data_IF_926849896081
#
_entry.id   IF_926849896081
#
_cell.length_a   1.000
_cell.length_b   1.000
_cell.length_c   1.000
_cell.angle_alpha   90.00
_cell.angle_beta   90.00
_cell.angle_gamma   90.00
#
_symmetry.space_group_name_H-M   'P 1'
#
loop_
_entity.id
_entity.type
_entity.pdbx_description
1 polymer ?
#
# COMPACT_ATOMS: atom_id res chain seq x y z
N UNK A 1 7.19 0.09 -24.63
CA UNK A 1 7.85 -0.69 -23.91
C UNK A 1 5.95 -1.01 -22.73
N UNK A 2 6.32 -0.48 -21.79
CA UNK A 2 4.78 -0.79 -20.99
C UNK A 2 3.35 -0.11 -21.76
N UNK A 3 3.57 1.00 -21.91
CA UNK A 3 2.23 1.38 -22.76
C UNK A 3 1.67 0.63 -23.94
N UNK A 4 2.35 -0.10 -24.11
CA UNK A 4 1.88 -0.65 -25.66
C UNK A 4 1.84 -2.35 -25.22
N UNK A 5 2.59 -2.60 -24.00
CA UNK A 5 2.42 -4.24 -23.71
C UNK A 5 0.62 -4.39 -23.02
N UNK A 6 0.27 -2.96 -22.07
CA UNK A 6 -0.81 -2.99 -21.65
C UNK A 6 -2.23 -2.54 -22.63
N UNK A 7 -1.47 -1.65 -23.57
CA UNK A 7 -2.43 -1.88 -25.34
C UNK A 7 -2.83 -2.78 -25.73
N UNK A 8 -1.85 -3.91 -25.89
CA UNK A 8 -1.58 -5.10 -26.64
C UNK A 8 -2.78 -6.53 -25.62
N UNK A 9 -2.61 -6.25 -24.64
CA UNK A 9 -3.49 -7.14 -23.26
C UNK A 9 -5.09 -6.82 -23.41
N UNK A 10 -4.72 -5.20 -22.96
CA UNK A 10 -6.19 -4.72 -23.17
C UNK A 10 -7.11 -4.72 -24.54
N UNK A 11 -6.83 -5.11 -25.26
CA UNK A 11 -7.01 -5.31 -27.01
C UNK A 11 -7.22 -6.69 -26.85
N UNK A 12 -6.59 -7.60 -26.44
CA UNK A 12 -6.87 -9.20 -26.56
C UNK A 12 -7.83 -9.39 -25.62
N UNK A 13 -7.60 -8.86 -24.38
CA UNK A 13 -8.94 -9.17 -23.60
C UNK A 13 -10.27 -8.76 -23.65
N UNK A 14 -10.27 -7.68 -24.59
CA UNK A 14 -11.76 -6.99 -25.14
C UNK A 14 -12.41 -8.12 -25.83
N UNK A 15 -11.24 -8.34 -27.33
CA UNK A 15 -11.76 -9.33 -27.97
C UNK A 15 -12.34 -10.78 -27.50
N UNK A 16 -12.01 -11.01 -25.94
CA UNK A 16 -12.41 -12.16 -25.50
C UNK A 16 -13.66 -12.09 -24.43
N UNK A 17 -14.23 -10.77 -24.72
CA UNK A 17 -15.25 -10.14 -24.18
C UNK A 17 -14.70 -10.00 -22.26
N UNK A 18 -13.29 -9.58 -21.91
CA UNK A 18 -12.94 -9.77 -21.08
C UNK A 18 -12.43 -8.27 -20.74
N UNK A 19 -12.59 -7.59 -19.52
CA UNK A 19 -12.68 -6.49 -19.04
C UNK A 19 -11.60 -5.88 -17.75
N UNK A 20 -11.14 -5.18 -18.03
CA UNK A 20 -10.20 -4.51 -16.56
C UNK A 20 -10.68 -3.67 -15.87
N UNK A 21 -10.81 -4.15 -14.22
CA UNK A 21 -11.09 -3.02 -13.48
C UNK A 21 -10.28 -2.48 -12.75
N UNK A 22 -9.77 -1.24 -12.89
CA UNK A 22 -8.75 -0.81 -12.13
C UNK A 22 -8.88 -0.02 -10.68
N UNK A 23 -9.05 -1.12 -9.99
CA UNK A 23 -9.88 -0.72 -8.37
C UNK A 23 -8.74 -1.77 -7.75
N UNK A 24 -8.80 -1.10 -6.52
CA UNK A 24 -7.94 -1.55 -5.20
C UNK A 24 -8.25 -2.73 -4.46
N UNK A 25 -9.88 -2.99 -4.60
CA UNK A 25 -10.60 -4.38 -4.05
C UNK A 25 -11.63 -4.72 -5.28
N UNK A 26 -12.24 -5.81 -5.13
CA UNK A 26 -13.31 -6.15 -6.00
C UNK A 26 -14.51 -5.88 -5.55
N UNK A 27 -15.27 -5.52 -5.87
CA UNK A 27 -17.17 -4.90 -5.79
C UNK A 27 -17.89 -5.92 -5.08
N UNK A 28 -18.64 -6.00 -4.02
CA UNK A 28 -19.44 -6.82 -3.43
C UNK A 28 -20.53 -7.85 -4.13
N UNK A 29 -20.67 -7.20 -5.84
CA UNK A 29 -21.99 -7.87 -6.51
C UNK A 29 -21.49 -9.24 -7.65
N UNK A 30 -19.90 -8.82 -7.54
CA UNK A 30 -19.32 -9.69 -8.40
C UNK A 30 -19.26 -10.99 -7.74
N UNK A 31 -20.38 -12.43 -8.66
CA UNK A 31 -19.78 -13.78 -8.13
C UNK A 31 -18.50 -13.95 -7.66
N UNK A 32 -17.89 -14.47 -6.82
CA UNK A 32 -16.80 -15.25 -6.52
C UNK A 32 -16.37 -16.65 -6.72
N UNK A 33 -17.12 -16.33 -8.13
CA UNK A 33 -16.30 -18.12 -8.89
C UNK A 33 -15.48 -17.62 -9.10
N UNK A 34 -14.21 -18.30 -8.19
CA UNK A 34 -13.01 -18.28 -8.39
C UNK A 34 -11.94 -19.16 -9.37
N UNK A 35 -11.43 -18.42 -10.15
CA UNK A 35 -10.04 -18.82 -10.72
C UNK A 35 -9.07 -19.20 -9.90
N UNK A 36 -8.77 -20.43 -9.38
CA UNK A 36 -7.86 -21.06 -8.78
C UNK A 36 -6.93 -21.11 -9.69
N UNK A 37 -5.30 -20.95 -8.77
CA UNK A 37 -4.12 -20.81 -9.44
C UNK A 37 -4.02 -21.78 -9.93
N UNK A 38 -3.22 -22.19 -11.46
CA UNK A 38 -3.57 -23.46 -11.99
C UNK A 38 -1.89 -24.19 -11.32
N UNK A 39 -0.96 -23.56 -10.08
CA UNK A 39 -0.19 -24.46 -10.08
C UNK A 39 0.11 -24.12 -8.43
N UNK A 40 0.22 -25.61 -8.66
CA UNK A 40 0.55 -26.44 -7.42
C UNK A 40 0.63 -25.99 -5.90
N UNK A 41 1.73 -24.86 -6.39
CA UNK A 41 2.66 -23.87 -5.29
C UNK A 41 1.94 -23.07 -4.96
N UNK A 42 0.71 -22.29 -5.61
CA UNK A 42 -0.06 -21.01 -5.44
C UNK A 42 -1.61 -22.13 -4.58
N UNK A 43 -1.74 -23.57 -5.04
CA UNK A 43 -2.45 -23.91 -4.45
C UNK A 43 -2.50 -24.17 -2.83
N UNK A 44 -1.37 -24.55 -2.48
CA UNK A 44 -0.71 -24.86 -1.23
C UNK A 44 -0.77 -23.35 -0.37
N UNK A 45 -0.36 -22.26 -0.81
CA UNK A 45 -0.46 -21.08 -0.24
C UNK A 45 -1.83 -20.56 0.50
N UNK A 46 -1.99 -20.58 -1.14
CA UNK A 46 -4.07 -20.16 -0.74
C UNK A 46 -4.77 -21.49 0.44
N UNK A 47 -4.69 -22.83 -0.61
CA UNK A 47 -4.82 -23.69 1.18
C UNK A 47 -4.32 -23.53 2.39
N UNK A 48 -3.29 -23.17 3.27
CA UNK A 48 -3.04 -22.22 4.20
C UNK A 48 -4.13 -20.98 4.48
N UNK A 49 -4.20 -20.27 3.19
CA UNK A 49 -4.79 -18.29 3.65
C UNK A 49 -6.19 -19.44 3.97
N UNK A 50 -6.99 -20.16 3.30
CA UNK A 50 -8.24 -20.62 3.21
C UNK A 50 -8.47 -21.22 4.89
N UNK A 51 -7.86 -22.15 5.20
CA UNK A 51 -7.82 -22.67 6.37
C UNK A 51 -7.44 -22.00 7.61
N UNK A 52 -6.91 -20.38 7.37
CA UNK A 52 -6.45 -19.94 8.85
C UNK A 52 -7.82 -19.26 9.35
N UNK A 53 -7.59 -19.17 10.75
CA UNK A 53 -8.76 -18.48 11.87
C UNK A 53 -8.71 -17.05 11.20
N UNK A 54 -10.02 -16.81 10.65
CA UNK A 54 -10.21 -15.23 10.55
C UNK A 54 -10.81 -14.89 11.78
N UNK A 55 -10.31 -13.22 12.09
CA UNK A 55 -10.99 -12.72 13.25
C UNK A 55 -12.88 -12.09 12.72
N UNK A 56 -13.34 -12.07 13.90
CA UNK A 56 -14.26 -11.59 13.44
C UNK A 56 -14.33 -9.83 13.33
N UNK A 57 -14.01 -9.36 12.27
CA UNK A 57 -13.88 -7.49 11.92
C UNK A 57 -14.18 -7.73 10.61
N UNK A 58 -14.57 -6.22 10.70
CA UNK A 58 -15.35 -5.97 9.38
C UNK A 58 -14.91 -6.29 8.37
N UNK A 59 -13.83 -5.80 7.58
CA UNK A 59 -13.28 -6.26 6.19
C UNK A 59 -12.73 -7.48 6.66
N UNK A 60 -12.63 -8.73 7.51
CA UNK A 60 -12.05 -9.43 7.50
C UNK A 60 -12.72 -10.74 6.45
N UNK A 61 -11.12 -10.87 5.44
CA UNK A 61 -11.54 -12.13 4.29
C UNK A 61 -10.29 -13.59 4.33
N UNK A 62 -11.19 -14.64 4.16
CA UNK A 62 -10.24 -15.79 4.25
C UNK A 62 -9.73 -15.87 2.07
N UNK A 63 -10.56 -14.96 1.52
CA UNK A 63 -10.05 -14.71 0.16
C UNK A 63 -9.24 -13.45 -0.19
N UNK A 64 -8.64 -13.04 0.62
CA UNK A 64 -7.82 -11.65 0.69
C UNK A 64 -6.94 -11.20 -0.71
N UNK A 65 -6.25 -13.26 -0.84
CA UNK A 65 -5.56 -12.69 -2.48
C UNK A 65 -6.08 -12.92 -3.61
N UNK A 66 -7.44 -12.68 -3.31
CA UNK A 66 -8.23 -12.60 -5.09
C UNK A 66 -9.07 -11.18 -4.63
N UNK A 67 -9.64 -11.08 -3.58
CA UNK A 67 -10.09 -9.11 -3.59
C UNK A 67 -9.77 -8.03 -3.86
N UNK A 68 -8.11 -8.44 -3.87
CA UNK A 68 -7.22 -7.29 -3.72
C UNK A 68 -6.63 -6.79 -5.07
N UNK A 69 -6.06 -5.73 -5.69
CA UNK A 69 -5.23 -5.69 -6.67
C UNK A 69 -4.50 -4.43 -6.07
N UNK A 70 -3.40 -4.40 -6.38
CA UNK A 70 -2.27 -3.88 -6.33
C UNK A 70 -1.09 -2.66 -6.89
N UNK A 71 -0.65 -1.68 -6.94
CA UNK A 71 0.27 -1.43 -7.84
C UNK A 71 1.27 -1.46 -6.50
N UNK A 72 2.69 -2.38 -6.84
CA UNK A 72 3.79 -2.24 -6.33
C UNK A 72 5.24 -1.59 -6.74
N UNK A 73 5.52 -0.70 -5.61
CA UNK A 73 6.82 0.15 -6.44
C UNK A 73 8.19 -0.37 -5.54
N UNK A 74 8.85 -1.16 -6.77
CA UNK A 74 10.84 -1.17 -6.22
C UNK A 74 11.80 -0.59 -5.96
N UNK A 75 12.21 0.06 -5.24
CA UNK A 75 12.89 1.18 -4.84
C UNK A 75 14.33 0.48 -4.70
N UNK A 76 15.59 0.68 -5.49
CA UNK A 76 17.07 -0.08 -5.03
C UNK A 76 17.01 0.03 -3.24
N UNK A 77 17.47 -1.26 -3.00
CA UNK A 77 18.13 -1.16 -1.58
C UNK A 77 19.67 -0.38 -1.43
N UNK A 78 20.09 -0.04 -0.28
CA UNK A 78 20.97 0.64 0.12
C UNK A 78 22.22 -0.75 0.49
N UNK A 79 23.32 -0.66 -0.33
CA UNK A 79 24.30 -1.69 -0.86
C UNK A 79 24.47 -2.64 0.93
N UNK A 80 24.33 -1.80 1.87
CA UNK A 80 24.32 -2.55 3.00
C UNK A 80 22.72 -2.97 3.45
N UNK A 81 22.37 -4.57 3.77
CA UNK A 81 21.05 -4.45 4.13
C UNK A 81 20.76 -3.81 5.47
N UNK A 82 21.74 -4.12 6.31
CA UNK A 82 21.74 -3.44 8.04
C UNK A 82 21.33 -1.81 7.70
N UNK A 83 21.61 -0.78 6.47
CA UNK A 83 21.51 0.39 6.27
C UNK A 83 20.24 0.20 5.77
N UNK A 84 19.61 -0.51 4.98
CA UNK A 84 18.60 -0.37 4.37
C UNK A 84 17.40 -0.70 5.36
N UNK A 85 17.65 -1.48 6.32
CA UNK A 85 16.72 -1.78 7.46
C UNK A 85 16.68 -0.79 8.22
N UNK A 86 17.49 -0.05 8.32
CA UNK A 86 17.64 1.24 9.21
C UNK A 86 16.63 2.60 8.80
N UNK A 87 16.42 2.23 7.49
CA UNK A 87 15.15 2.86 7.04
C UNK A 87 13.64 2.94 7.15
N UNK A 88 13.83 1.39 7.56
CA UNK A 88 12.54 0.99 7.54
C UNK A 88 11.16 2.08 8.24
N UNK A 89 11.54 2.05 9.34
CA UNK A 89 10.97 3.15 10.39
C UNK A 89 10.86 4.93 9.97
N UNK A 90 11.87 4.99 9.18
CA UNK A 90 11.73 6.16 8.91
C UNK A 90 10.22 6.36 7.60
N UNK A 91 10.19 5.18 6.85
CA UNK A 91 9.40 4.89 5.79
C UNK A 91 8.18 4.73 6.42
N UNK A 92 7.83 3.63 7.14
CA UNK A 92 6.75 4.00 7.78
C UNK A 92 6.09 5.20 8.39
N UNK A 93 6.26 6.00 8.66
CA UNK A 93 6.25 7.12 9.25
C UNK A 93 5.31 7.79 8.56
N UNK A 94 5.72 7.94 7.34
CA UNK A 94 5.06 8.44 6.04
C UNK A 94 4.40 7.52 4.94
N UNK A 95 3.62 6.46 5.43
CA UNK A 95 3.31 5.71 4.63
C UNK A 95 1.53 6.44 4.62
N UNK A 96 0.99 7.15 5.75
CA UNK A 96 -0.33 7.35 5.75
C UNK A 96 -1.06 8.68 4.23
N UNK A 97 0.47 8.54 3.94
CA UNK A 97 0.45 9.16 3.10
C UNK A 97 -0.61 8.60 1.18
N UNK A 98 -0.14 7.29 1.28
CA UNK A 98 -0.51 6.45 0.10
C UNK A 98 -1.78 5.76 0.66
N UNK A 99 -2.77 5.80 1.15
CA UNK A 99 -3.76 5.66 1.25
C UNK A 99 -4.58 7.00 1.44
N UNK A 100 -4.33 8.38 1.79
CA UNK A 100 -4.52 9.31 1.67
C UNK A 100 -4.51 9.75 -0.01
N UNK A 101 -3.80 9.77 -1.19
CA UNK A 101 -3.54 10.28 -2.10
C UNK A 101 -3.61 9.26 -3.39
N UNK A 102 -3.35 8.02 -3.23
CA UNK A 102 -3.73 7.05 -3.78
C UNK A 102 -4.55 5.84 -3.40
N UNK A 103 -5.45 6.23 -2.73
CA UNK A 103 -6.90 4.91 -2.60
C UNK A 103 -7.60 4.76 -3.87
N UNK A 104 -8.09 3.74 -3.93
CA UNK A 104 -8.80 3.16 -5.25
C UNK A 104 -9.94 2.07 -5.06
N UNK A 105 -9.76 2.37 -3.35
CA UNK A 105 -10.69 1.03 -3.15
C UNK A 105 -11.60 1.56 -2.14
N UNK A 106 -12.76 1.92 -2.36
CA UNK A 106 -13.53 2.85 -1.54
C UNK A 106 -15.01 1.69 -0.39
N UNK A 107 -15.25 0.79 -0.90
CA UNK A 107 -16.17 -0.95 -0.46
C UNK A 107 -15.72 -1.75 -0.46
N UNK A 108 -16.01 -2.56 0.76
CA UNK A 108 -16.15 -4.02 0.81
C UNK A 108 -17.18 -4.48 1.70
N UNK A 109 -17.95 -5.67 1.20
CA UNK A 109 -18.93 -5.97 1.81
C UNK A 109 -20.01 -4.93 2.55
N UNK A 110 -20.37 -4.20 1.61
CA UNK A 110 -21.46 -3.20 1.93
C UNK A 110 -20.67 -1.93 3.01
N UNK A 111 -19.25 -2.25 3.50
CA UNK A 111 -18.97 -1.12 4.47
C UNK A 111 -17.80 -0.36 3.12
N UNK A 112 -18.42 1.03 4.17
CA UNK A 112 -17.68 2.18 3.30
C UNK A 112 -16.44 2.54 4.13
N UNK A 113 -15.14 2.46 3.41
CA UNK A 113 -13.93 3.16 3.99
C UNK A 113 -13.19 4.15 3.03
N UNK A 114 -12.38 4.85 2.95
CA UNK A 114 -11.50 5.57 2.50
C UNK A 114 -10.79 4.96 1.79
N UNK A 115 -10.20 3.98 2.33
CA UNK A 115 -9.15 3.00 1.27
C UNK A 115 -9.60 1.41 2.23
N UNK A 116 -10.44 0.64 1.68
CA UNK A 116 -10.59 -0.70 2.14
C UNK A 116 -9.44 -1.68 2.24
N UNK A 117 -8.32 -1.97 1.58
CA UNK A 117 -7.37 -2.86 0.73
C UNK A 117 -6.55 -3.29 1.88
N UNK A 118 -5.62 -1.62 2.77
CA UNK A 118 -5.30 -1.81 3.71
C UNK A 118 -6.16 -2.50 5.05
N UNK A 119 -7.14 -2.34 5.22
CA UNK A 119 -7.76 -2.68 6.02
C UNK A 119 -8.04 -4.21 5.86
N UNK A 120 -8.28 -4.82 4.71
CA UNK A 120 -8.56 -5.92 4.86
C UNK A 120 -7.25 -6.95 5.00
N UNK A 121 -6.33 -6.36 4.99
CA UNK A 121 -4.81 -6.59 5.86
C UNK A 121 -4.99 -6.83 7.18
N UNK A 122 -5.47 -5.70 7.80
CA UNK A 122 -5.85 -5.54 9.24
C UNK A 122 -6.77 -6.60 9.67
N UNK A 123 -7.75 -6.77 9.11
CA UNK A 123 -8.85 -7.75 9.86
C UNK A 123 -8.96 -9.11 9.27
N UNK A 124 -8.29 -9.14 8.28
CA UNK A 124 -7.97 -10.91 7.58
C UNK A 124 -7.07 -11.63 8.74
N UNK A 125 -6.06 -11.13 9.27
CA UNK A 125 -5.12 -11.78 10.01
C UNK A 125 -5.50 -11.42 11.65
N UNK A 126 -4.95 -12.57 12.45
CA UNK A 126 -5.32 -12.33 14.12
C UNK A 126 -3.78 -11.65 14.57
N UNK A 127 -3.94 -10.98 15.98
CA UNK A 127 -3.07 -10.16 15.87
C UNK A 127 -1.56 -10.56 16.57
N UNK A 128 -2.06 -12.09 16.82
CA UNK A 128 -0.44 -12.59 16.80
C UNK A 128 0.50 -12.95 15.58
N UNK A 129 -0.52 -12.26 14.55
CA UNK A 129 0.21 -12.16 13.16
C UNK A 129 1.05 -11.13 12.87
N UNK A 130 2.11 -10.73 13.14
CA UNK A 130 2.88 -9.67 13.01
C UNK A 130 3.25 -9.34 11.90
N UNK A 131 3.74 -10.15 11.03
CA UNK A 131 4.13 -9.78 9.39
C UNK A 131 3.30 -9.51 8.69
N UNK A 132 2.17 -8.57 9.27
CA UNK A 132 1.46 -8.42 8.07
C UNK A 132 0.57 -6.62 8.42
N UNK A 133 0.44 -6.22 6.88
CA UNK A 133 -0.24 -4.73 6.88
C UNK A 133 0.72 -3.93 7.47
N UNK A 134 0.69 -2.61 8.29
CA UNK A 134 1.77 -1.87 8.82
C UNK A 134 1.54 -2.55 10.47
N UNK A 135 3.18 -3.08 10.78
CA UNK A 135 3.69 -4.08 11.83
C UNK A 135 3.19 -3.05 13.17
N UNK A 136 2.88 -4.10 13.90
CA UNK A 136 2.78 -2.98 15.86
C UNK A 136 3.98 -2.83 16.03
N UNK A 137 5.35 -3.57 15.83
CA UNK A 137 6.72 -3.02 16.13
C UNK A 137 7.15 -3.28 14.63
N UNK A 138 7.64 -1.66 13.91
CA UNK A 138 8.34 -1.54 12.86
C UNK A 138 9.81 -2.20 12.84
N UNK A 139 10.29 -2.86 12.42
CA UNK A 139 12.00 -3.68 12.31
C UNK A 139 12.50 -2.45 12.03
N UNK A 140 13.73 -2.04 12.74
CA UNK A 140 15.19 -1.48 12.07
C UNK A 140 16.18 -2.19 11.92
N UNK A 141 16.04 -3.64 12.16
CA UNK A 141 17.54 -4.22 11.91
C UNK A 141 17.02 -5.53 11.29
N UNK A 142 17.83 -6.49 10.82
CA UNK A 142 17.55 -8.37 10.28
C UNK A 142 17.13 -8.83 11.35
N UNK A 143 18.13 -8.40 12.85
CA UNK A 143 17.52 -8.84 13.47
C UNK A 143 16.02 -9.21 13.86
N UNK A 144 15.55 -7.72 14.03
CA UNK A 144 13.94 -7.59 14.43
C UNK A 144 12.80 -7.91 12.76
N UNK A 145 13.52 -8.15 12.02
CA UNK A 145 13.30 -8.37 10.92
C UNK A 145 12.45 -9.63 10.92
N UNK A 146 13.88 -10.62 10.98
CA UNK A 146 13.86 -11.80 11.20
C UNK A 146 12.87 -11.92 12.26
N UNK A 147 12.89 -11.88 13.61
CA UNK A 147 11.86 -11.68 14.65
C UNK A 147 10.74 -11.87 14.47
N UNK A 148 10.05 -10.70 13.67
CA UNK A 148 8.97 -10.43 13.58
C UNK A 148 8.20 -11.35 12.42
N UNK A 149 9.08 -11.83 11.12
CA UNK A 149 8.65 -12.82 10.50
C UNK A 149 8.37 -14.21 11.45
N UNK A 150 8.95 -14.35 11.67
CA UNK A 150 9.02 -15.71 12.69
C UNK A 150 8.19 -16.04 14.09
N UNK A 151 7.98 -14.91 14.60
CA UNK A 151 6.69 -14.79 15.28
C UNK A 151 5.35 -15.27 14.76
N UNK A 152 4.88 -14.82 13.30
CA UNK A 152 4.14 -15.15 12.39
C UNK A 152 3.60 -16.78 12.76
N UNK A 153 2.44 -17.02 13.24
CA UNK A 153 1.97 -18.20 13.67
C UNK A 153 1.50 -18.41 12.37
N UNK A 154 1.36 -19.85 12.13
CA UNK A 154 0.88 -20.70 11.28
C UNK A 154 1.58 -21.15 9.76
N UNK A 155 2.00 -19.93 9.09
CA UNK A 155 3.00 -20.16 7.94
C UNK A 155 3.87 -18.70 7.92
N UNK A 156 5.10 -18.67 7.64
CA UNK A 156 5.61 -17.97 7.29
C UNK A 156 5.94 -16.91 6.21
N UNK A 157 5.25 -16.28 6.06
CA UNK A 157 5.22 -15.45 4.67
C UNK A 157 4.73 -13.95 5.53
N UNK A 158 5.90 -13.08 4.77
CA UNK A 158 5.63 -11.44 4.72
C UNK A 158 4.71 -11.07 3.95
N UNK A 159 3.89 -10.45 4.49
CA UNK A 159 2.73 -9.28 4.60
C UNK A 159 2.46 -8.06 4.65
N UNK A 160 3.53 -7.71 5.37
CA UNK A 160 3.78 -6.07 5.43
C UNK A 160 3.93 -5.30 4.09
N UNK A 161 3.52 -4.05 4.43
CA UNK A 161 3.62 -2.94 3.56
C UNK A 161 4.90 -2.74 2.69
N UNK A 162 5.80 -2.93 3.42
CA UNK A 162 7.53 -2.41 3.35
C UNK A 162 8.27 -3.63 3.52
N UNK A 163 8.65 -4.16 2.08
CA UNK A 163 9.37 -5.54 2.11
C UNK A 163 10.82 -5.29 1.91
N UNK A 164 12.22 -5.68 2.59
CA UNK A 164 13.48 -5.87 1.76
C UNK A 164 13.61 -6.71 1.02
N UNK A 165 14.03 -7.21 -0.27
CA UNK A 165 13.59 -8.29 -1.20
C UNK A 165 15.27 -8.87 -1.44
N UNK A 166 15.14 -9.97 -1.31
CA UNK A 166 16.54 -10.77 -2.24
C UNK A 166 17.54 -10.40 -3.48
N UNK A 167 16.33 -9.73 -4.20
CA UNK A 167 17.39 -9.25 -5.02
C UNK A 167 17.60 -7.72 -5.06
N UNK A 168 17.63 -7.43 -3.78
CA UNK A 168 18.29 -5.72 -3.57
C UNK A 168 17.08 -4.25 -3.98
N UNK A 169 16.40 -4.59 -3.55
CA UNK A 169 14.71 -3.84 -3.76
C UNK A 169 14.21 -3.96 -2.25
N UNK A 170 13.85 -2.67 -1.73
CA UNK A 170 12.66 -2.36 -1.03
C UNK A 170 11.74 -2.41 -1.95
N UNK A 171 10.64 -3.39 -1.48
CA UNK A 171 9.25 -3.61 -2.38
C UNK A 171 8.06 -2.54 -1.46
N UNK A 172 7.87 -1.55 -1.57
CA UNK A 172 5.99 -0.78 -1.11
C UNK A 172 5.09 -1.44 -1.87
N UNK A 173 3.68 -2.18 -0.94
CA UNK A 173 3.00 -2.31 -1.36
C UNK A 173 1.84 -1.40 -1.20
N UNK A 174 1.72 -0.43 -0.41
CA UNK A 174 0.50 0.04 0.51
C UNK A 174 -0.90 0.47 -0.81
N UNK A 175 0.17 1.02 -1.74
CA UNK A 175 -1.25 1.20 -2.75
C UNK A 175 -2.45 0.84 -3.43
N UNK A 176 -3.26 0.87 -3.48
CA UNK A 176 -4.36 0.25 -4.48
C UNK A 176 -3.54 0.47 -5.84
N UNK A 177 -4.26 -0.76 -6.51
CA UNK A 177 -3.91 -0.72 -7.98
C UNK A 177 -4.35 0.92 -9.02
N UNK A 178 -3.47 1.58 -9.46
CA UNK A 178 -3.55 2.69 -9.93
C UNK A 178 -4.29 2.61 -11.62
N UNK A 179 -4.74 3.23 -11.79
CA UNK A 179 -5.51 3.15 -13.38
C UNK A 179 -4.73 3.98 -14.56
N UNK A 180 -3.58 4.69 -14.27
CA UNK A 180 -3.00 5.07 -15.35
C UNK A 180 -1.32 4.89 -15.36
N UNK A 181 -0.42 5.29 -16.41
CA UNK A 181 0.90 5.37 -16.21
C UNK A 181 1.47 6.41 -15.38
N UNK A 182 0.51 7.83 -15.56
CA UNK A 182 0.86 8.97 -14.65
C UNK A 182 0.67 8.49 -13.21
N UNK A 183 -0.39 7.95 -12.81
CA UNK A 183 -0.47 7.49 -11.58
C UNK A 183 0.48 6.56 -10.87
N UNK A 184 1.14 5.66 -11.16
CA UNK A 184 1.99 5.14 -11.28
C UNK A 184 3.22 5.88 -11.14
N UNK A 185 3.75 6.61 -12.23
CA UNK A 185 4.98 7.59 -11.76
C UNK A 185 4.78 8.31 -10.64
N UNK A 186 3.98 8.81 -10.42
CA UNK A 186 3.29 9.98 -9.07
C UNK A 186 3.52 9.08 -7.75
N UNK A 187 3.22 8.01 -7.83
CA UNK A 187 3.30 7.00 -6.71
C UNK A 187 4.77 6.91 -6.84
N UNK A 188 5.87 6.57 -7.59
CA UNK A 188 6.71 6.43 -7.54
C UNK A 188 7.59 7.67 -7.07
N UNK A 189 6.93 8.91 -7.83
CA UNK A 189 7.96 9.94 -7.45
C UNK A 189 7.66 10.24 -5.61
N UNK A 190 5.94 9.90 -5.31
CA UNK A 190 6.21 10.41 -3.81
C UNK A 190 7.10 9.49 -3.32
N UNK A 191 7.16 7.75 -3.38
CA UNK A 191 8.05 6.87 -2.68
C UNK A 191 9.64 7.61 -2.93
N UNK A 192 10.27 7.98 -3.67
CA UNK A 192 11.84 8.24 -3.70
C UNK A 192 11.72 10.15 -3.03
N UNK A 193 10.95 10.51 -2.91
CA UNK A 193 10.63 11.66 -2.17
C UNK A 193 10.71 10.82 -0.15
N UNK A 194 9.83 10.21 -0.21
CA UNK A 194 9.68 9.45 1.36
C UNK A 194 10.89 9.13 1.43
N UNK A 195 11.75 8.13 0.63
CA UNK A 195 13.03 7.61 0.70
C UNK A 195 13.85 8.84 0.78
N UNK A 196 14.19 9.68 -0.09
CA UNK A 196 14.91 10.97 0.42
C UNK A 196 15.09 11.32 2.07
N UNK A 197 13.82 11.62 2.36
CA UNK A 197 13.98 11.56 3.68
C UNK A 197 13.82 10.81 4.86
N UNK A 198 14.15 9.36 4.29
CA UNK A 198 14.47 8.59 5.36
C UNK A 198 15.72 8.35 5.52
N UNK A 199 16.68 8.42 3.93
CA UNK A 199 18.29 8.75 4.23
C UNK A 199 18.69 10.11 4.95
N UNK A 200 17.81 11.49 5.08
CA UNK A 200 18.04 11.87 5.64
C UNK A 200 17.56 11.96 7.49
N UNK A 201 16.66 10.50 7.61
CA UNK A 201 16.67 10.33 8.67
C UNK A 201 15.45 11.17 9.79
N UNK A 202 15.03 11.95 8.65
CA UNK A 202 13.71 13.04 9.17
C UNK A 202 12.52 11.76 9.28
N UNK A 203 12.20 11.92 10.09
CA UNK A 203 11.10 10.94 10.71
C UNK A 203 9.39 12.11 10.45
N UNK A 204 8.06 11.72 9.92
CA UNK A 204 6.91 12.05 10.12
C UNK A 204 6.84 12.79 11.30
N UNK A 205 6.15 14.24 11.35
CA UNK A 205 5.39 14.99 12.39
C UNK A 205 4.83 14.37 13.14
N UNK A 206 3.75 13.16 12.02
CA UNK A 206 2.69 12.62 12.49
C UNK A 206 3.09 11.83 13.44
N UNK A 207 2.24 11.89 15.06
CA UNK A 207 2.19 11.26 16.24
C UNK A 207 1.61 9.82 15.95
N UNK A 208 2.04 8.46 16.00
CA UNK A 208 1.45 7.27 16.28
C UNK A 208 1.46 6.99 14.54
N UNK A 209 2.41 6.92 13.86
CA UNK A 209 1.84 6.50 12.43
C UNK A 209 1.29 5.20 12.06
N UNK A 210 1.28 4.57 12.93
CA UNK A 210 0.10 3.41 12.28
C UNK A 210 -0.78 3.56 12.80
N UNK A 211 -1.14 4.10 13.91
CA UNK A 211 -2.98 4.40 14.33
C UNK A 211 -3.35 5.06 13.64
N UNK A 212 -2.40 6.52 13.38
CA UNK A 212 -2.82 7.33 11.74
C UNK A 212 -3.32 6.67 10.95
N UNK A 213 -2.17 5.88 10.14
CA UNK A 213 -2.28 5.07 8.94
C UNK A 213 -3.38 4.66 9.04
N UNK A 214 -4.06 3.90 9.62
CA UNK A 214 -5.60 3.27 10.14
C UNK A 214 -6.44 4.30 9.90
N UNK A 215 -6.45 4.71 10.79
CA UNK A 215 -7.34 6.45 10.50
C UNK A 215 -7.73 6.68 9.20
N UNK A 216 -6.64 7.40 8.67
CA UNK A 216 -7.00 7.38 7.47
C UNK A 216 -7.31 6.57 6.08
N UNK A 217 -6.76 5.39 6.73
CA UNK A 217 -7.53 4.52 5.88
C UNK A 217 -9.22 4.33 5.81
N UNK A 218 -9.88 4.51 7.35
CA UNK A 218 -10.98 4.74 7.50
C UNK A 218 -11.85 6.11 7.12
N UNK A 219 -11.28 7.06 7.06
CA UNK A 219 -12.08 8.40 7.04
C UNK A 219 -11.64 9.23 6.88
N UNK A 220 -10.22 8.93 5.61
CA UNK A 220 -9.41 9.71 5.00
C UNK A 220 -9.03 10.96 5.02
N UNK A 221 -9.62 12.31 4.38
CA UNK A 221 -8.63 13.31 5.00
C UNK A 221 -9.38 14.08 6.06
N UNK A 222 -10.72 13.70 6.54
CA UNK A 222 -11.06 14.05 7.78
C UNK A 222 -10.57 14.02 9.20
N UNK A 223 -9.76 12.88 9.11
CA UNK A 223 -8.66 12.55 10.25
C UNK A 223 -7.31 12.66 9.85
N UNK A 224 -6.77 13.67 9.12
CA UNK A 224 -5.25 13.60 8.53
C UNK A 224 -4.86 14.58 9.81
N UNK A 225 -3.87 14.51 10.48
CA UNK A 225 -3.24 15.54 11.40
C UNK A 225 -2.78 16.67 11.04
N UNK A 226 -3.23 17.60 11.30
CA UNK A 226 -2.59 19.23 11.29
C UNK A 226 -0.95 18.84 10.80
N UNK A 227 -0.09 18.10 11.70
CA UNK A 227 1.23 17.96 11.35
C UNK A 227 1.44 17.44 10.27
N UNK A 228 1.01 16.47 10.00
CA UNK A 228 0.99 16.22 7.69
C UNK A 228 1.41 17.61 6.49
N UNK A 229 1.26 18.99 7.35
CA UNK A 229 1.00 19.85 6.57
C UNK A 229 2.90 20.28 6.81
N UNK A 230 3.25 20.08 7.77
CA UNK A 230 5.32 19.89 7.83
C UNK A 230 5.73 19.14 6.88
N UNK A 231 4.94 18.13 7.41
CA UNK A 231 4.97 16.66 6.00
C UNK A 231 5.65 16.97 4.79
N UNK A 232 4.23 17.63 4.00
CA UNK A 232 3.92 17.87 2.53
C UNK A 232 4.68 18.66 2.20
N UNK A 233 5.34 19.71 3.22
CA UNK A 233 6.53 21.22 3.07
C UNK A 233 7.85 20.71 3.03
N UNK A 234 8.06 19.45 3.84
CA UNK A 234 9.41 18.55 4.02
C UNK A 234 9.39 17.87 2.71
N UNK A 235 8.75 16.94 2.28
CA UNK A 235 8.48 16.79 0.71
C UNK A 235 8.16 17.39 -0.18
N UNK A 236 7.98 18.16 -0.53
CA UNK A 236 8.15 19.28 -1.21
C UNK A 236 9.78 19.69 -1.35
N UNK A 237 10.32 20.27 -0.56
CA UNK A 237 11.83 20.76 -0.70
C UNK A 237 12.63 19.72 -0.66
N UNK A 238 12.74 17.99 0.10
CA UNK A 238 13.40 17.52 -0.94
C UNK A 238 12.84 17.10 -1.96
N UNK A 239 11.63 16.59 -2.80
CA UNK A 239 11.62 16.81 -4.15
C UNK A 239 12.43 18.13 -5.57
N UNK A 240 12.38 18.38 -4.59
CA UNK A 240 13.49 19.68 -5.45
C UNK A 240 14.78 19.14 -5.44
N UNK A 241 15.23 18.44 -4.76
CA UNK A 241 16.36 17.67 -4.82
C UNK A 241 16.78 16.29 -5.99
N UNK A 242 15.08 15.93 -6.44
CA UNK A 242 15.37 14.51 -6.99
C UNK A 242 15.95 15.04 -8.41
N UNK A 243 16.28 13.57 -9.70
CA UNK A 243 16.37 14.74 -10.91
C UNK A 243 15.34 14.78 -11.41
N UNK A 244 15.44 15.92 -12.72
CA UNK A 244 13.88 16.47 -13.18
C UNK A 244 12.95 15.41 -13.25
N UNK A 245 12.83 14.57 -13.68
CA UNK A 245 11.91 13.39 -14.21
C UNK A 245 11.35 12.84 -13.09
N UNK A 246 11.67 13.24 -12.09
CA UNK A 246 11.60 12.35 -10.82
C UNK A 246 10.36 13.43 -10.00
N UNK A 247 11.36 15.01 -9.61
CA UNK A 247 10.62 15.98 -9.38
C UNK A 247 9.34 16.12 -9.21
N UNK A 248 8.77 16.10 -10.82
CA UNK A 248 7.99 16.68 -11.52
C UNK A 248 6.55 15.61 -11.39
N UNK A 249 6.83 14.04 -11.11
CA UNK A 249 6.00 13.32 -10.46
C UNK A 249 5.62 13.47 -8.82
N UNK A 250 6.66 13.84 -7.99
CA UNK A 250 6.45 13.76 -6.66
C UNK A 250 5.73 14.67 -6.24
N UNK A 251 6.02 16.69 -7.06
CA UNK A 251 5.23 17.57 -7.41
C UNK A 251 3.98 17.31 -7.29
N UNK A 252 3.51 16.60 -8.48
CA UNK A 252 2.46 16.02 -8.62
C UNK A 252 1.46 15.51 -7.88
N UNK A 253 2.32 14.39 -7.65
CA UNK A 253 1.71 13.63 -6.47
C UNK A 253 1.01 14.78 -5.29
N UNK A 254 2.08 15.13 -4.81
CA UNK A 254 1.83 15.78 -3.40
C UNK A 254 0.80 17.21 -3.44
N UNK A 255 0.80 17.69 -4.85
CA UNK A 255 -0.66 18.38 -5.25
C UNK A 255 -1.72 18.08 -4.95
N UNK A 256 -2.08 16.59 -4.85
CA UNK A 256 -3.28 15.97 -4.23
C UNK A 256 -3.97 16.36 -3.18
N UNK A 257 -2.95 16.15 -2.34
CA UNK A 257 -3.55 16.79 -0.80
C UNK A 257 -4.45 17.82 -0.76
N UNK A 258 -4.26 18.85 -1.45
CA UNK A 258 -4.50 19.98 -1.81
C UNK A 258 -6.22 19.78 -2.25
N UNK A 259 -5.93 19.02 -3.22
CA UNK A 259 -7.39 18.51 -4.03
C UNK A 259 -8.35 17.54 -3.01
N UNK A 260 -8.14 16.84 -2.85
CA UNK A 260 -8.56 15.71 -1.77
C UNK A 260 -8.96 16.52 -0.42
N UNK A 261 -8.59 17.66 -0.21
CA UNK A 261 -9.46 18.07 1.07
C UNK A 261 -10.67 19.07 0.36
N UNK A 262 -10.40 19.29 -0.82
CA UNK A 262 -11.88 20.22 -1.46
C UNK A 262 -13.16 18.95 -1.60
N UNK A 263 -12.73 17.92 -1.67
CA UNK A 263 -13.74 16.55 -2.68
C UNK A 263 -14.89 16.65 -1.15
N UNK A 264 -13.95 16.59 0.54
CA UNK A 264 -14.74 15.99 1.47
C UNK A 264 -15.87 16.66 1.83
N UNK A 265 -15.66 18.23 1.54
CA UNK A 265 -16.25 19.69 2.05
C UNK A 265 -17.85 19.39 1.49
N UNK A 266 -18.02 18.67 -0.05
CA UNK A 266 -18.86 18.80 -0.71
C UNK A 266 -20.08 17.88 -0.32
N UNK A 267 -19.15 16.50 -0.52
CA UNK A 267 -19.90 15.29 -0.07
C UNK A 267 -20.47 14.96 1.71
N UNK A 268 -20.35 15.54 1.98
CA UNK A 268 -21.35 15.67 3.45
C UNK A 268 -22.17 16.39 3.96
N UNK A 269 -22.62 17.21 2.41
CA UNK A 269 -23.85 18.11 2.57
C UNK A 269 -24.88 17.28 1.63
N UNK A 270 -25.13 16.42 1.18
CA UNK A 270 -25.95 15.21 0.62
C UNK A 270 -26.12 14.71 0.99
#
# INVERSE_FOLDING_TARGET
MHAETWGYIREAAQQEGLYFSDIGCLPDHLPNEQAFPVSALAADRQGKLLKRPLPTRTFGSVMLSSVMAATHVHLPALRSSASTMALIPVLYSYEYLVPWLFSRSRQFRGHWAHCVRPLIYRDSFADSYRAAGFPVRVPNSLETYDQLVADSESFVRDYSFIVPRSFGTVEFRTACSQASVEAILELIGLYRAIWQLALLGEFSAVPDSRSHFYAVCEHGSAVVDPAAQSDLERLRTVSESLPDEWAVFARRALSRASQVAYVFDELLYV
#
